data_IF_912418218310
#
_entry.id   IF_912418218310
#
_cell.length_a   1.000
_cell.length_b   1.000
_cell.length_c   1.000
_cell.angle_alpha   90.00
_cell.angle_beta   90.00
_cell.angle_gamma   90.00
#
_symmetry.space_group_name_H-M   'P 1'
#
loop_
_entity.id
_entity.type
_entity.pdbx_description
1 polymer ?
#
# COMPACT_ATOMS: atom_id res chain seq x y z
N UNK A 1 9.70 -8.34 31.46
CA UNK A 1 9.72 -6.58 31.40
C UNK A 1 8.64 -6.38 31.34
N UNK A 2 7.90 -5.46 32.85
CA UNK A 2 6.59 -5.30 33.16
C UNK A 2 5.98 -4.09 32.23
N UNK A 3 4.80 -4.03 31.73
CA UNK A 3 4.30 -3.41 30.99
C UNK A 3 4.18 -1.80 31.69
N UNK A 4 4.68 -0.81 30.83
CA UNK A 4 4.58 0.61 31.28
C UNK A 4 2.98 0.92 31.89
N UNK A 5 3.10 2.14 32.68
CA UNK A 5 1.77 2.44 33.42
C UNK A 5 0.68 3.44 32.32
N UNK A 6 0.02 3.40 32.45
CA UNK A 6 -0.87 3.71 30.94
C UNK A 6 -0.56 4.91 30.85
N UNK A 7 -0.17 6.47 31.49
CA UNK A 7 0.05 7.57 31.60
C UNK A 7 1.41 7.66 30.44
N UNK A 8 2.68 6.43 31.04
CA UNK A 8 3.69 6.54 30.23
C UNK A 8 3.89 5.75 28.92
N UNK A 9 2.88 5.02 28.77
CA UNK A 9 2.80 4.20 26.92
C UNK A 9 2.96 5.05 26.33
N UNK A 10 3.31 4.89 24.78
CA UNK A 10 3.34 5.74 23.67
C UNK A 10 1.49 5.48 23.17
N UNK A 11 1.11 6.93 22.66
CA UNK A 11 -0.14 6.38 21.76
C UNK A 11 -0.14 6.47 20.87
N UNK A 12 -0.74 5.41 20.26
CA UNK A 12 -0.74 5.04 18.66
C UNK A 12 -2.52 5.67 17.84
N UNK A 13 -1.78 5.34 16.32
CA UNK A 13 -2.93 5.20 15.54
C UNK A 13 -2.56 4.43 14.60
N UNK A 14 -3.36 3.59 13.61
CA UNK A 14 -3.34 2.90 12.99
C UNK A 14 -3.87 3.29 11.84
N UNK A 15 -3.20 2.96 10.66
CA UNK A 15 -3.52 3.47 8.96
C UNK A 15 -3.68 2.61 8.27
N UNK A 16 -4.65 2.54 8.04
CA UNK A 16 -5.53 0.90 6.74
C UNK A 16 -4.87 2.03 5.67
N UNK A 17 -3.90 1.10 5.22
CA UNK A 17 -3.31 1.26 3.43
C UNK A 17 -3.80 0.17 2.45
N UNK A 18 -4.02 0.60 1.32
CA UNK A 18 -4.01 0.10 0.14
C UNK A 18 -2.63 0.22 -0.74
N UNK A 19 -2.17 -0.60 -1.54
CA UNK A 19 -1.04 -1.06 -2.60
C UNK A 19 -1.76 -1.33 -3.44
N UNK A 20 -1.61 -0.57 -5.07
CA UNK A 20 -1.64 -0.89 -6.04
C UNK A 20 -0.57 -1.21 -6.96
N UNK A 21 -0.44 -2.27 -7.49
CA UNK A 21 0.71 -2.40 -8.44
C UNK A 21 0.32 -3.43 -9.99
N UNK A 22 1.70 -2.98 -10.56
CA UNK A 22 1.45 -4.32 -11.83
C UNK A 22 0.72 -5.94 -11.08
N UNK A 23 -0.02 -6.80 -12.21
CA UNK A 23 -0.02 -8.21 -11.55
C UNK A 23 0.84 -9.08 -11.30
N UNK A 24 2.55 -8.66 -11.94
CA UNK A 24 3.29 -9.46 -11.80
C UNK A 24 4.34 -9.09 -10.48
N UNK A 25 3.88 -7.74 -9.98
CA UNK A 25 4.65 -7.42 -8.97
C UNK A 25 4.92 -8.09 -7.73
N UNK A 26 6.25 -8.30 -6.91
CA UNK A 26 6.51 -8.91 -5.79
C UNK A 26 6.81 -8.03 -4.71
N UNK A 27 5.69 -8.18 -4.26
CA UNK A 27 6.21 -6.95 -2.74
C UNK A 27 5.75 -7.80 -1.67
N UNK A 28 6.91 -7.82 -0.66
CA UNK A 28 7.05 -8.20 0.49
C UNK A 28 6.64 -7.47 1.66
N UNK A 29 5.94 -7.34 3.05
CA UNK A 29 5.88 -6.97 4.04
C UNK A 29 6.91 -6.74 4.23
N UNK A 30 8.17 -6.61 4.07
CA UNK A 30 9.48 -6.49 4.75
C UNK A 30 10.56 -5.28 3.89
N UNK A 31 9.99 -5.29 2.74
CA UNK A 31 10.34 -4.87 1.19
C UNK A 31 9.36 -3.34 1.59
N UNK A 32 8.23 -3.57 1.70
CA UNK A 32 7.34 -2.74 1.90
C UNK A 32 7.69 -1.51 2.98
N UNK A 33 7.89 -2.40 4.29
CA UNK A 33 8.13 -1.83 5.41
C UNK A 33 9.89 -1.06 5.43
N UNK A 34 10.42 -1.07 4.72
CA UNK A 34 12.05 -0.84 4.35
C UNK A 34 11.46 0.43 3.69
N UNK A 35 10.78 0.34 2.54
CA UNK A 35 10.31 1.49 2.01
C UNK A 35 9.74 2.62 2.27
N UNK A 36 8.57 2.39 3.50
CA UNK A 36 7.90 3.21 4.43
C UNK A 36 8.98 4.04 5.25
N UNK A 37 10.39 3.21 6.16
CA UNK A 37 11.44 3.48 6.54
C UNK A 37 12.03 5.04 5.86
N UNK A 38 12.40 4.50 4.17
CA UNK A 38 13.12 5.43 3.33
C UNK A 38 12.45 6.69 2.89
N UNK A 39 10.95 6.45 2.78
CA UNK A 39 10.03 7.74 2.32
C UNK A 39 10.22 8.78 3.67
N UNK A 40 10.15 8.13 5.11
CA UNK A 40 9.96 8.95 5.99
C UNK A 40 11.45 9.92 6.49
N UNK A 41 12.43 8.51 6.29
CA UNK A 41 13.74 9.62 6.36
C UNK A 41 14.02 10.58 5.42
N UNK A 42 13.56 10.42 4.53
CA UNK A 42 14.20 11.42 3.00
C UNK A 42 13.09 12.09 3.56
N UNK A 43 12.14 12.08 3.76
CA UNK A 43 10.82 13.41 3.83
C UNK A 43 11.09 14.31 5.36
N UNK A 44 11.61 13.23 6.09
CA UNK A 44 11.68 14.38 7.27
C UNK A 44 12.76 13.89 8.25
N UNK A 45 14.10 13.51 8.13
CA UNK A 45 15.32 13.16 8.60
C UNK A 45 14.75 12.12 9.63
N UNK A 46 15.63 11.39 10.11
CA UNK A 46 16.03 10.58 11.17
C UNK A 46 15.73 10.73 12.41
N UNK A 47 15.38 12.35 13.05
CA UNK A 47 14.40 12.17 14.07
C UNK A 47 13.18 12.21 13.95
N UNK A 48 12.52 12.87 12.86
CA UNK A 48 11.28 13.02 11.97
C UNK A 48 10.87 11.37 11.66
N UNK A 49 11.57 10.52 11.28
CA UNK A 49 11.02 9.52 11.02
C UNK A 49 10.78 8.57 12.48
N UNK A 50 11.92 9.23 13.14
CA UNK A 50 11.66 7.76 14.57
C UNK A 50 10.63 8.24 15.26
N UNK A 51 9.82 9.68 15.27
CA UNK A 51 9.07 10.53 15.82
C UNK A 51 7.67 9.52 15.24
N UNK A 52 7.34 9.48 14.25
CA UNK A 52 6.75 8.65 13.62
C UNK A 52 6.61 7.68 13.78
N UNK A 53 7.51 6.61 13.97
CA UNK A 53 8.09 5.38 13.87
C UNK A 53 6.78 4.46 13.37
N UNK A 54 6.98 4.86 12.24
CA UNK A 54 6.17 3.86 11.23
C UNK A 54 6.49 2.64 11.04
N UNK A 55 5.48 1.46 11.67
CA UNK A 55 5.55 0.27 11.29
C UNK A 55 4.48 -0.81 10.62
N UNK A 56 4.65 -1.53 10.10
CA UNK A 56 3.59 -2.55 9.02
C UNK A 56 3.37 -3.87 10.41
N UNK A 57 2.40 -3.51 10.24
CA UNK A 57 1.87 -4.66 11.21
C UNK A 57 0.86 -5.85 10.83
N UNK A 58 0.23 -5.66 9.67
CA UNK A 58 -0.07 -7.05 9.14
C UNK A 58 0.10 -6.53 7.82
N UNK A 59 0.27 -7.45 6.96
CA UNK A 59 0.34 -6.62 5.32
C UNK A 59 -0.15 -8.25 4.47
N UNK A 60 -0.74 -8.10 3.42
CA UNK A 60 -1.35 -8.91 2.32
C UNK A 60 -1.25 -8.57 0.85
N UNK A 61 -0.24 -9.54 0.15
CA UNK A 61 -0.30 -8.51 -0.95
C UNK A 61 -0.05 -9.72 -1.86
N UNK A 62 -0.93 -9.60 -3.09
CA UNK A 62 -1.37 -11.04 -4.10
C UNK A 62 -1.41 -10.18 -5.71
N UNK A 63 -1.43 -10.64 -7.14
CA UNK A 63 -2.31 -10.01 -8.14
C UNK A 63 -1.95 -8.67 -8.40
N UNK A 64 -1.06 -7.68 -7.65
CA UNK A 64 -1.08 -6.45 -7.80
C UNK A 64 -1.79 -5.86 -6.64
N UNK A 65 -2.72 -6.49 -6.23
CA UNK A 65 -3.15 -5.51 -5.37
C UNK A 65 -2.70 -6.02 -3.68
N UNK A 66 -2.62 -5.37 -2.86
CA UNK A 66 -2.90 -5.26 -1.37
C UNK A 66 -2.88 -4.28 -0.26
N UNK A 67 -2.79 -4.66 1.06
CA UNK A 67 -3.39 -4.22 2.00
C UNK A 67 -2.61 -4.31 3.31
N UNK A 68 -2.39 -2.65 4.27
CA UNK A 68 -0.96 -3.15 5.06
C UNK A 68 -1.83 -2.29 6.39
N UNK A 69 -1.37 -2.78 7.54
CA UNK A 69 -1.85 -1.77 9.07
C UNK A 69 -0.56 -0.97 9.23
N UNK A 70 -0.68 0.04 9.44
CA UNK A 70 0.98 0.62 9.75
C UNK A 70 0.12 1.50 11.00
N UNK A 71 1.36 1.58 12.17
CA UNK A 71 1.04 1.64 12.81
C UNK A 71 1.57 3.60 12.97
N UNK A 72 1.69 4.16 13.57
CA UNK A 72 2.16 5.67 13.80
C UNK A 72 2.01 6.36 14.99
N UNK A 73 2.88 7.04 15.88
CA UNK A 73 2.35 8.13 16.90
C UNK A 73 1.23 8.83 16.86
N UNK A 74 0.37 9.25 17.60
CA UNK A 74 -0.34 9.41 17.46
C UNK A 74 -0.67 11.21 17.36
N UNK A 75 0.47 11.62 17.67
CA UNK A 75 0.80 13.14 17.10
C UNK A 75 1.47 13.17 15.96
N UNK A 76 1.50 12.22 14.93
CA UNK A 76 2.63 11.97 13.79
C UNK A 76 1.71 11.37 12.55
N UNK A 77 -0.05 11.45 12.90
CA UNK A 77 -0.70 10.87 11.82
C UNK A 77 -0.68 11.18 10.53
N UNK A 78 -0.34 13.18 10.10
CA UNK A 78 -0.72 13.43 9.26
C UNK A 78 1.27 13.21 8.36
N UNK A 79 2.34 13.21 9.14
CA UNK A 79 3.68 12.96 8.89
C UNK A 79 3.34 11.62 8.14
N UNK A 80 3.39 10.76 8.92
CA UNK A 80 2.74 9.29 8.84
C UNK A 80 2.27 9.34 7.68
N UNK A 81 0.83 9.66 6.84
CA UNK A 81 0.16 9.70 5.73
C UNK A 81 1.39 10.33 4.43
N UNK A 82 1.61 11.45 4.69
CA UNK A 82 2.82 12.22 4.13
C UNK A 82 4.02 10.92 3.88
N UNK A 83 4.09 10.41 4.81
CA UNK A 83 5.76 9.20 3.99
C UNK A 83 4.82 8.89 3.45
N UNK A 84 4.42 7.66 3.78
CA UNK A 84 3.51 7.00 3.41
C UNK A 84 3.17 7.14 1.42
N UNK A 85 2.66 8.63 1.36
CA UNK A 85 2.47 9.00 -0.27
C UNK A 85 3.53 9.15 -0.95
N UNK A 86 4.60 9.15 -0.47
CA UNK A 86 5.95 9.47 -0.95
C UNK A 86 6.91 7.67 -0.90
N UNK A 87 5.93 6.35 -1.06
CA UNK A 87 6.03 5.54 -1.48
C UNK A 87 5.63 5.16 -2.89
N UNK A 88 6.95 5.18 -3.89
CA UNK A 88 6.34 5.10 -5.55
C UNK A 88 6.73 3.91 -5.74
N UNK A 89 7.89 2.85 -5.18
CA UNK A 89 8.06 1.57 -5.67
C UNK A 89 9.07 0.91 -4.42
N UNK A 90 8.36 -0.46 -4.51
CA UNK A 90 9.22 -1.14 -3.74
C UNK A 90 10.11 -2.32 -4.67
N UNK A 91 11.24 -2.02 -4.13
CA UNK A 91 12.56 -3.00 -4.94
C UNK A 91 12.61 -2.93 -6.02
N UNK A 92 12.07 -1.59 -7.36
CA UNK A 92 12.15 -1.21 -8.61
C UNK A 92 10.39 -1.69 -9.12
N UNK A 93 9.91 -2.34 -8.07
CA UNK A 93 8.27 -2.43 -8.55
C UNK A 93 7.69 -1.15 -8.01
N UNK A 94 6.88 -0.90 -9.37
CA UNK A 94 5.63 0.59 -9.37
C UNK A 94 4.77 0.20 -8.13
N UNK A 95 4.54 0.83 -7.11
CA UNK A 95 3.34 0.96 -6.25
C UNK A 95 2.51 2.14 -6.38
N UNK A 96 1.42 2.08 -6.21
CA UNK A 96 0.31 3.32 -5.51
C UNK A 96 0.26 2.99 -3.93
N UNK A 97 0.33 3.76 -3.03
CA UNK A 97 -0.06 3.71 -1.95
C UNK A 97 -0.75 4.65 -1.38
N UNK A 98 -2.05 4.09 -0.74
CA UNK A 98 -3.01 5.08 -0.04
C UNK A 98 -3.58 4.79 0.94
N UNK A 99 -3.75 5.39 2.11
CA UNK A 99 -4.16 5.47 3.37
C UNK A 99 -6.13 5.75 3.15
N UNK A 100 -6.61 4.11 3.36
CA UNK A 100 -7.68 4.37 2.94
C UNK A 100 -8.53 5.01 4.45
N UNK A 101 -7.82 4.76 5.51
CA UNK A 101 -8.71 5.62 6.84
C UNK A 101 -7.06 4.95 8.21
N UNK A 102 -7.93 5.71 9.39
CA UNK A 102 -6.85 6.01 10.46
C UNK A 102 -8.34 5.54 11.41
N UNK A 103 -7.48 5.06 12.64
CA UNK A 103 -8.20 4.23 13.91
C UNK A 103 -7.33 4.23 15.23
N UNK A 104 -7.87 3.86 16.19
CA UNK A 104 -7.44 4.12 17.95
C UNK A 104 -6.85 3.20 17.80
N UNK A 105 -7.73 1.77 17.66
CA UNK A 105 -7.20 0.41 17.50
C UNK A 105 -6.87 -0.53 16.15
N UNK A 106 -6.44 -1.39 16.33
CA UNK A 106 -6.15 -2.69 15.23
C UNK A 106 -7.61 -2.74 14.93
N UNK A 107 -8.49 -3.80 15.54
CA UNK A 107 -9.37 -4.11 15.32
C UNK A 107 -10.68 -3.28 14.31
N UNK A 108 -10.98 -1.90 14.65
CA UNK A 108 -11.45 -0.93 14.31
C UNK A 108 -10.94 -0.35 12.76
N UNK A 109 -9.52 -0.45 12.95
CA UNK A 109 -9.40 -0.01 11.68
C UNK A 109 -9.32 -1.32 10.37
N UNK A 110 -9.24 -2.62 11.36
CA UNK A 110 -9.46 -3.46 10.23
C UNK A 110 -10.94 -3.74 9.60
N UNK A 111 -12.02 -3.63 10.62
CA UNK A 111 -13.35 -3.69 10.18
C UNK A 111 -13.95 -2.51 9.75
N UNK A 112 -13.26 -1.60 9.20
CA UNK A 112 -13.74 -0.16 8.70
C UNK A 112 -13.21 0.23 7.70
N UNK A 113 -11.97 -0.62 7.22
CA UNK A 113 -11.48 -0.13 6.04
C UNK A 113 -10.33 -1.02 5.52
N UNK A 114 -10.25 -2.21 6.06
CA UNK A 114 -9.43 -3.43 5.46
C UNK A 114 -10.33 -4.16 5.40
N UNK A 115 -9.79 -5.60 4.48
CA UNK A 115 -10.54 -6.78 4.05
C UNK A 115 -11.78 -6.44 3.35
N UNK A 116 -11.51 -5.63 2.24
CA UNK A 116 -12.91 -5.69 0.90
C UNK A 116 -11.88 -6.90 0.19
N UNK A 117 -12.72 -7.90 -0.39
CA UNK A 117 -12.00 -8.60 -1.59
C UNK A 117 -11.87 -7.39 -2.19
N UNK A 118 -10.46 -7.43 -2.82
CA UNK A 118 -9.90 -6.80 -4.20
C UNK A 118 -10.50 -7.60 -5.42
N UNK A 119 -10.77 -6.62 -5.94
CA UNK A 119 -11.61 -7.34 -7.10
C UNK A 119 -11.22 -8.12 -7.89
N UNK A 120 -11.80 -9.69 -7.99
CA UNK A 120 -10.80 -11.06 -8.64
C UNK A 120 -10.31 -10.79 -9.71
N UNK A 121 -8.39 -10.77 -9.96
CA UNK A 121 -7.81 -10.67 -11.12
C UNK A 121 -8.32 -11.97 -11.94
N UNK A 122 -8.61 -11.49 -13.52
CA UNK A 122 -8.75 -12.47 -14.69
C UNK A 122 -8.08 -12.38 -15.67
N UNK A 123 -7.69 -12.80 -16.26
CA UNK A 123 -6.95 -13.07 -17.69
C UNK A 123 -7.38 -12.75 -18.75
N UNK A 124 -7.49 -12.05 -19.70
CA UNK A 124 -8.25 -12.20 -20.78
C UNK A 124 -7.29 -11.35 -22.09
N UNK A 125 -8.32 -11.19 -23.16
CA UNK A 125 -8.02 -10.93 -24.48
C UNK A 125 -8.04 -9.83 -24.52
N UNK A 126 -7.88 -8.71 -24.89
CA UNK A 126 -8.28 -7.55 -25.36
C UNK A 126 -7.90 -6.69 -26.42
N UNK A 127 -8.87 -6.07 -27.44
CA UNK A 127 -8.12 -5.46 -28.55
C UNK A 127 -7.61 -3.77 -28.29
N UNK A 128 -6.02 -3.71 -27.83
CA UNK A 128 -5.36 -2.48 -27.84
C UNK A 128 -4.53 -1.99 -28.48
N UNK A 129 -4.55 -0.46 -29.17
CA UNK A 129 -3.88 -0.47 -30.15
C UNK A 129 -3.34 -1.15 -31.42
N UNK A 130 -4.55 -1.24 -32.22
CA UNK A 130 -5.21 -2.37 -32.99
C UNK A 130 -4.14 -3.65 -33.19
N UNK A 131 -4.47 -4.31 -31.95
CA UNK A 131 -3.62 -5.62 -32.09
C UNK A 131 -4.13 -6.46 -30.91
N UNK A 132 -4.83 -7.69 -30.48
CA UNK A 132 -5.04 -8.54 -29.51
C UNK A 132 -4.12 -8.80 -28.60
N UNK A 133 -4.04 -8.22 -27.40
CA UNK A 133 -2.82 -8.20 -26.63
C UNK A 133 -3.55 -9.24 -25.02
N UNK A 134 -2.95 -9.88 -24.57
CA UNK A 134 -2.92 -10.50 -22.87
C UNK A 134 -3.32 -9.54 -22.03
N UNK A 135 -3.99 -9.56 -21.14
CA UNK A 135 -4.40 -8.52 -19.83
C UNK A 135 -4.54 -9.14 -18.91
N UNK A 136 -4.63 -8.53 -17.96
CA UNK A 136 -4.92 -8.61 -16.70
C UNK A 136 -6.06 -7.64 -15.72
N UNK A 137 -7.33 -8.52 -16.02
CA UNK A 137 -8.70 -7.13 -15.63
C UNK A 137 -9.05 -7.21 -13.75
N UNK A 138 -9.15 -6.43 -13.39
CA UNK A 138 -9.16 -5.91 -12.00
C UNK A 138 -10.91 -5.08 -11.77
N UNK A 139 -11.92 -5.45 -12.20
CA UNK A 139 -12.71 -4.91 -12.40
C UNK A 139 -13.01 -3.92 -13.82
N UNK A 140 -13.60 -2.90 -13.54
CA UNK A 140 -13.17 -1.82 -14.80
C UNK A 140 -11.66 -1.57 -15.16
N UNK A 141 -10.25 -1.83 -14.34
CA UNK A 141 -9.42 -1.64 -14.71
C UNK A 141 -8.61 -2.54 -15.14
N UNK A 142 -7.85 -2.58 -16.97
CA UNK A 142 -7.58 -3.57 -17.13
C UNK A 142 -5.82 -3.14 -17.29
N UNK A 143 -4.78 -4.25 -16.89
CA UNK A 143 -3.41 -4.27 -16.86
C UNK A 143 -3.01 -4.96 -18.70
N UNK A 144 -2.77 -4.22 -19.89
CA UNK A 144 -2.62 -4.78 -20.71
C UNK A 144 -0.70 -5.32 -20.78
N UNK A 145 -0.59 -6.68 -20.81
CA UNK A 145 0.45 -7.19 -21.21
C UNK A 145 1.51 -6.31 -22.68
N UNK A 146 1.79 -5.78 -22.73
CA UNK A 146 2.76 -4.56 -23.80
C UNK A 146 4.35 -5.33 -23.78
N UNK A 147 5.09 -4.81 -25.00
CA UNK A 147 6.11 -4.85 -25.22
C UNK A 147 7.56 -4.57 -24.26
N UNK A 148 6.82 -3.52 -23.74
CA UNK A 148 7.92 -2.97 -22.39
C UNK A 148 7.25 -3.06 -21.11
N UNK A 149 6.23 -3.97 -20.94
CA UNK A 149 5.69 -4.26 -19.22
C UNK A 149 4.45 -3.80 -19.47
N UNK A 150 3.39 -3.73 -18.75
CA UNK A 150 2.11 -3.42 -18.36
C UNK A 150 1.52 -1.91 -18.66
N UNK A 151 0.60 -1.77 -19.43
CA UNK A 151 -0.26 -0.71 -19.41
C UNK A 151 -0.99 -0.58 -19.02
N UNK A 152 -1.80 0.90 -17.69
CA UNK A 152 -2.92 0.67 -17.33
C UNK A 152 -3.56 1.15 -18.21
N UNK A 153 -4.68 0.95 -18.56
CA UNK A 153 -6.11 0.81 -19.59
C UNK A 153 -7.75 0.96 -18.65
N UNK A 154 -8.01 0.84 -19.32
CA UNK A 154 -9.68 1.00 -18.88
C UNK A 154 -10.33 -0.01 -20.55
N UNK A 155 -11.81 -0.10 -19.60
CA UNK A 155 -12.88 -0.85 -20.72
C UNK A 155 -13.04 0.02 -21.61
N UNK A 156 -12.91 1.17 -21.18
CA UNK A 156 -13.00 2.23 -22.91
C UNK A 156 -12.02 2.26 -23.48
N UNK A 157 -10.63 1.85 -23.31
CA UNK A 157 -9.99 1.73 -24.25
C UNK A 157 -9.20 0.29 -24.83
N UNK A 158 -10.45 -0.40 -24.69
CA UNK A 158 -10.04 -1.91 -25.07
C UNK A 158 -11.22 -2.54 -25.78
#
# INVERSE_FOLDING_TARGET
MKHLPKHLRPRWRYLAVELEAWPDADVSQGDFQRSVWFAAQNLYGDAGSADADLRVLQFSFADGSGEALVRVRHGEVERGRAALACVDAVRGDPVRVAVRGVSGTIRAAEEKYLGRPGEPAAEASVAFADDSCRAVRRGDLVDVDGENGFVGATDLDC
#
